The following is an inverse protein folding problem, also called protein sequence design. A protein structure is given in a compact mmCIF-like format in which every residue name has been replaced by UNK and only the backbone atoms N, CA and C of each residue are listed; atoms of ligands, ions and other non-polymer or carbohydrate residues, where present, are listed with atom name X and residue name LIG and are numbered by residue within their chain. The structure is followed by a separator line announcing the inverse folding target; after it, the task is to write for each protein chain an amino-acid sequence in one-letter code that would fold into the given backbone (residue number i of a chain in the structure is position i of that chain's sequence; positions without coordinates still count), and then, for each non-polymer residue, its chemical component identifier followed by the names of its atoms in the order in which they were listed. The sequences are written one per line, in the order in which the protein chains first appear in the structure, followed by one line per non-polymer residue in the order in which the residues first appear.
data_IF_114822707018
#
_entry.id   IF_114822707018
#
_cell.length_a   1.000
_cell.length_b   1.000
_cell.length_c   1.000
_cell.angle_alpha   90.00
_cell.angle_beta   90.00
_cell.angle_gamma   90.00
#
_symmetry.space_group_name_H-M   'P 1'
#
loop_
_entity.id
_entity.type
_entity.pdbx_description
1 polymer ?
#
# COMPACT_ATOMS: atom_id res chain seq x y z
N UNK A 1 8.24 12.33 6.19
CA UNK A 1 8.41 12.45 4.71
C UNK A 1 7.31 10.83 4.55
N UNK A 2 6.10 11.06 3.87
CA UNK A 2 5.52 10.19 3.71
C UNK A 2 6.08 8.99 2.89
N UNK A 3 5.96 7.73 3.29
CA UNK A 3 6.35 6.84 2.03
C UNK A 3 5.83 6.60 0.87
N UNK A 4 7.12 6.55 -0.26
CA UNK A 4 7.26 6.54 -1.43
C UNK A 4 5.97 5.20 -2.00
N UNK A 5 5.84 4.26 -1.93
CA UNK A 5 5.44 3.18 -2.13
C UNK A 5 3.57 3.41 -1.21
N UNK A 6 3.39 3.75 -0.23
CA UNK A 6 2.31 4.38 0.01
C UNK A 6 1.67 6.02 -0.93
N UNK A 7 2.50 6.72 -1.12
CA UNK A 7 1.96 7.98 -2.30
C UNK A 7 1.53 7.02 -3.67
N UNK A 8 2.47 6.32 -3.98
CA UNK A 8 2.46 5.69 -5.52
C UNK A 8 0.65 4.96 -5.20
N UNK A 9 0.58 4.00 -4.13
CA UNK A 9 -0.56 3.41 -3.89
C UNK A 9 -1.63 4.24 -4.01
N UNK A 10 -1.90 5.43 -3.18
CA UNK A 10 -2.79 6.51 -3.39
C UNK A 10 -3.01 7.20 -4.43
N UNK A 11 -2.02 7.34 -5.31
CA UNK A 11 -2.13 8.32 -6.58
C UNK A 11 -2.65 6.81 -7.81
N UNK A 12 -2.64 5.65 -7.24
CA UNK A 12 -2.65 4.42 -8.05
C UNK A 12 -4.37 3.94 -8.15
N UNK A 13 -4.66 4.65 -6.59
CA UNK A 13 -6.17 4.13 -6.36
C UNK A 13 -6.92 5.36 -7.04
N UNK A 14 -6.90 6.21 -7.62
CA UNK A 14 -7.55 7.51 -8.12
C UNK A 14 -7.31 8.91 -6.97
N UNK A 15 -6.65 8.74 -5.36
CA UNK A 15 -6.23 9.60 -5.01
C UNK A 15 -6.80 8.82 -3.52
N UNK A 16 -6.51 9.80 -2.18
CA UNK A 16 -6.94 9.50 -0.93
C UNK A 16 -8.37 9.11 -0.86
N UNK A 17 -9.15 9.86 -1.25
CA UNK A 17 -10.83 9.57 -1.20
C UNK A 17 -11.41 8.33 -1.74
N UNK A 18 -10.74 7.82 -3.05
CA UNK A 18 -11.22 6.74 -4.12
C UNK A 18 -10.83 5.72 -2.92
N UNK A 19 -9.15 5.56 -2.56
CA UNK A 19 -8.59 4.58 -1.62
C UNK A 19 -9.43 4.50 -0.22
N UNK A 20 -9.98 5.25 0.18
CA UNK A 20 -10.97 5.33 1.32
C UNK A 20 -12.46 4.74 1.70
N UNK A 21 -12.90 4.99 0.26
CA UNK A 21 -13.92 4.30 -0.15
C UNK A 21 -13.48 2.20 -0.20
N UNK A 22 -12.59 2.19 -1.05
CA UNK A 22 -12.30 0.67 -1.34
C UNK A 22 -12.30 0.37 0.04
N UNK A 23 -11.52 1.04 0.97
CA UNK A 23 -10.82 0.80 2.45
C UNK A 23 -11.79 0.61 3.53
N UNK A 24 -12.92 1.57 3.64
CA UNK A 24 -14.11 1.85 4.28
C UNK A 24 -12.92 2.51 5.53
N UNK A 25 -12.57 3.49 5.23
CA UNK A 25 -11.82 3.90 6.30
C UNK A 25 -12.10 5.50 5.90
N UNK A 26 -11.89 6.34 6.77
CA UNK A 26 -12.20 8.10 6.32
C UNK A 26 -10.53 8.71 5.53
N UNK A 27 -11.10 9.77 4.31
CA UNK A 27 -9.89 9.89 3.58
C UNK A 27 -8.76 10.52 4.55
N UNK A 28 -9.05 11.33 5.88
CA UNK A 28 -8.30 11.80 6.47
C UNK A 28 -7.54 11.01 7.43
N UNK A 29 -7.66 9.55 7.71
CA UNK A 29 -6.91 8.65 8.52
C UNK A 29 -6.00 8.40 6.97
N UNK A 30 -6.17 8.10 5.89
CA UNK A 30 -5.26 7.93 5.07
C UNK A 30 -4.53 8.78 4.86
N UNK A 31 -4.52 9.98 4.48
CA UNK A 31 -3.95 11.36 5.00
C UNK A 31 -3.06 11.72 6.28
N UNK A 32 -3.32 10.75 6.99
CA UNK A 32 -2.51 11.13 8.75
C UNK A 32 -1.57 9.41 8.63
N UNK A 33 -1.84 8.44 7.17
CA UNK A 33 -0.51 7.34 7.16
C UNK A 33 0.10 7.69 6.53
N UNK A 34 1.84 7.58 7.83
CA UNK A 34 3.08 7.55 7.40
C UNK A 34 3.82 6.55 6.38
N UNK A 35 3.06 5.33 6.96
CA UNK A 35 3.30 4.41 5.80
C UNK A 35 1.94 3.67 6.37
N UNK A 36 1.65 2.50 5.15
CA UNK A 36 0.84 1.39 5.21
C UNK A 36 0.11 0.57 6.25
N UNK A 37 -0.72 0.46 6.99
CA UNK A 37 -1.04 -0.15 8.22
C UNK A 37 -0.85 -1.46 7.54
N UNK A 38 0.14 -2.36 8.19
CA UNK A 38 0.22 -3.62 8.08
C UNK A 38 -0.98 -5.04 8.03
N UNK A 39 -1.97 -4.61 8.43
CA UNK A 39 -3.37 -5.30 8.46
C UNK A 39 -4.78 -4.25 7.30
N UNK A 40 -3.94 -3.74 6.60
CA UNK A 40 -4.41 -2.93 5.31
C UNK A 40 -3.42 -3.00 4.00
N UNK A 41 -2.49 -3.46 4.22
CA UNK A 41 -1.49 -3.47 3.18
C UNK A 41 -1.98 -4.40 1.85
N UNK A 42 -2.62 -5.47 2.12
CA UNK A 42 -2.88 -6.95 1.32
C UNK A 42 -4.31 -6.28 0.25
N UNK A 43 -5.29 -5.25 1.16
CA UNK A 43 -6.03 -4.70 0.91
C UNK A 43 -5.36 -3.63 -0.43
N UNK A 44 -4.55 -3.01 0.31
CA UNK A 44 -4.24 -2.10 -0.40
C UNK A 44 -3.55 -2.51 -1.75
N UNK A 45 -2.30 -3.75 -1.43
CA UNK A 45 -2.02 -4.78 -3.24
C UNK A 45 -2.88 -4.68 -3.62
N UNK A 46 -4.58 -5.29 -3.35
CA UNK A 46 -5.52 -5.71 -4.41
C UNK A 46 -6.14 -4.15 -5.02
N UNK A 47 -6.27 -3.25 -4.74
CA UNK A 47 -6.75 -2.26 -5.03
C UNK A 47 -6.04 -1.34 -5.85
N UNK A 48 -4.49 -1.52 -5.59
CA UNK A 48 -3.65 -0.53 -6.43
C UNK A 48 -2.60 -1.42 -7.23
N UNK A 49 -2.43 -2.61 -6.79
CA UNK A 49 -1.27 -3.54 -7.54
C UNK A 49 -0.39 -2.97 -7.12
N UNK A 50 0.34 -2.07 -6.27
CA UNK A 50 1.33 -1.87 -5.27
C UNK A 50 1.68 -3.38 -4.28
N UNK A 51 2.61 -3.96 -4.95
CA UNK A 51 3.37 -5.01 -3.95
C UNK A 51 3.63 -4.70 -2.77
N UNK A 52 2.47 -5.40 -1.45
CA UNK A 52 3.20 -5.36 0.10
C UNK A 52 4.73 -5.36 0.25
N UNK A 53 5.41 -5.70 -0.30
CA UNK A 53 6.47 -5.84 -0.45
C UNK A 53 7.48 -4.48 -0.28
N UNK A 54 7.02 -3.61 -1.10
CA UNK A 54 7.29 -2.12 -1.41
C UNK A 54 6.36 -1.48 -0.27
N UNK A 55 5.44 -1.49 0.41
CA UNK A 55 4.28 -1.02 1.04
C UNK A 55 4.91 -1.12 2.36
N UNK A 56 5.59 -2.77 2.79
CA UNK A 56 5.89 -2.63 4.07
C UNK A 56 6.99 -3.84 4.30
N UNK A 57 7.98 -3.44 3.57
CA UNK A 57 9.56 -4.12 3.36
C UNK A 57 10.01 -4.68 5.12
N UNK A 58 9.82 -3.79 6.01
CA UNK A 58 9.39 -4.29 7.29
C UNK A 58 9.06 -5.37 7.82
N UNK A 59 7.65 -5.83 7.07
CA UNK A 59 6.85 -6.69 7.40
C UNK A 59 6.68 -7.88 6.91
N UNK A 60 6.70 -7.92 5.26
CA UNK A 60 6.82 -8.80 4.53
C UNK A 60 8.27 -8.99 3.51
N UNK A 61 9.22 -8.52 4.14
CA UNK A 61 11.21 -8.33 3.77
C UNK A 61 10.78 -7.93 2.61
N UNK A 62 11.96 -7.85 1.51
CA UNK A 62 12.22 -7.78 0.49
C UNK A 62 11.67 -8.27 -0.64
N UNK A 63 11.56 -7.96 -1.64
CA UNK A 63 10.18 -8.58 -2.32
C UNK A 63 10.89 -9.87 -3.54
N UNK A 64 10.55 -10.71 -2.88
CA UNK A 64 11.19 -11.89 -3.19
C UNK A 64 11.12 -11.59 -5.10
N UNK A 65 12.74 -11.72 -5.92
CA UNK A 65 14.15 -11.71 -6.71
C UNK A 65 12.48 -12.64 -7.31
N UNK A 66 12.29 -12.71 -8.42
CA UNK A 66 11.56 -13.52 -9.50
C UNK A 66 12.84 -14.23 -10.42
N UNK A 67 13.46 -15.10 -9.26
CA UNK A 67 14.39 -15.85 -9.45
C UNK A 67 14.78 -17.09 -8.91
N UNK A 68 13.25 -18.18 -8.76
CA UNK A 68 13.62 -19.46 -9.11
C UNK A 68 12.46 -20.32 -8.94
N UNK A 69 11.81 -20.42 -10.73
CA UNK A 69 10.90 -21.57 -10.48
C UNK A 69 12.15 -22.30 -11.16
N UNK A 70 11.95 -23.73 -10.99
CA UNK A 70 12.75 -24.95 -11.12
C UNK A 70 12.93 -24.98 -12.26
#
# INVERSE_FOLDING_TARGET
MTDIALRKAIEAAGGPVALSRELGVSSQAIAQWKQAPPLRVIDIERITGISRHDLRPDVFGAKPSEGRAA
#
